data_IF_072930548919
#
_entry.id   IF_072930548919
#
_cell.length_a   1.000
_cell.length_b   1.000
_cell.length_c   1.000
_cell.angle_alpha   90.00
_cell.angle_beta   90.00
_cell.angle_gamma   90.00
#
_symmetry.space_group_name_H-M   'P 1'
#
loop_
_entity.id
_entity.type
_entity.pdbx_description
1 polymer ?
#
# COMPACT_ATOMS: atom_id res chain seq x y z
N UNK A 1 0.38 25.36 12.52
CA UNK A 1 -0.90 24.89 13.55
C UNK A 1 -0.61 23.29 14.03
N UNK A 2 -0.23 23.01 15.19
CA UNK A 2 -0.11 21.35 15.76
C UNK A 2 -1.53 21.44 15.90
N UNK A 3 -2.71 20.72 15.55
CA UNK A 3 -3.70 20.20 16.27
C UNK A 3 -3.57 19.20 17.60
N UNK A 4 -3.74 19.28 18.44
CA UNK A 4 -3.40 18.83 19.62
C UNK A 4 -4.22 17.39 20.01
N UNK A 5 -4.38 16.65 18.87
CA UNK A 5 -4.97 15.26 19.25
C UNK A 5 -4.25 14.33 17.59
N UNK A 6 -3.58 14.86 16.89
CA UNK A 6 -2.94 14.02 15.81
C UNK A 6 -2.38 12.70 15.93
N UNK A 7 -3.39 11.89 15.81
CA UNK A 7 -2.69 10.42 16.54
C UNK A 7 -1.44 9.72 15.48
N UNK A 8 -0.75 8.80 15.92
CA UNK A 8 0.71 8.95 15.55
C UNK A 8 0.58 8.31 14.10
N UNK A 9 -0.33 7.61 13.70
CA UNK A 9 -1.15 7.12 12.19
C UNK A 9 -1.13 8.75 11.39
N UNK A 10 -1.76 10.11 11.66
CA UNK A 10 -1.73 10.86 10.68
C UNK A 10 -0.75 11.70 10.56
N UNK A 11 -0.08 12.04 11.36
CA UNK A 11 1.49 11.86 11.43
C UNK A 11 2.19 11.48 10.38
N UNK A 12 2.24 9.95 10.10
CA UNK A 12 2.76 9.44 9.58
C UNK A 12 1.90 9.61 7.95
N UNK A 13 0.43 9.57 8.09
CA UNK A 13 -0.21 9.56 6.33
C UNK A 13 0.49 10.96 6.34
N UNK A 14 0.59 12.13 6.72
CA UNK A 14 0.62 13.30 6.34
C UNK A 14 2.40 13.29 5.77
N UNK A 15 3.19 13.16 6.53
CA UNK A 15 4.25 12.36 6.39
C UNK A 15 4.49 11.94 4.63
N UNK A 16 3.93 10.91 4.78
CA UNK A 16 3.79 9.96 3.84
C UNK A 16 3.55 10.81 2.06
N UNK A 17 1.65 11.39 2.64
CA UNK A 17 1.60 12.30 1.86
C UNK A 17 2.63 13.61 1.10
N UNK A 18 3.29 14.08 1.88
CA UNK A 18 4.64 15.14 2.33
C UNK A 18 5.83 14.78 1.33
N UNK A 19 6.29 13.55 1.45
CA UNK A 19 7.41 13.31 0.57
C UNK A 19 6.84 12.40 -0.79
N UNK A 20 5.52 12.21 -0.79
CA UNK A 20 4.83 11.86 -2.27
C UNK A 20 4.78 12.49 -3.12
N UNK A 21 4.22 14.30 -2.65
CA UNK A 21 4.17 15.69 -3.59
C UNK A 21 5.59 15.82 -4.03
N UNK A 22 6.86 15.53 -3.23
CA UNK A 22 8.14 15.99 -3.75
C UNK A 22 8.41 14.78 -4.59
N UNK A 23 7.67 13.96 -5.32
CA UNK A 23 8.57 12.66 -5.92
C UNK A 23 9.19 11.92 -5.08
N UNK A 24 9.10 11.69 -3.72
CA UNK A 24 10.00 11.17 -2.61
C UNK A 24 9.73 10.00 -2.70
N UNK A 25 9.32 8.92 -3.39
CA UNK A 25 8.62 7.66 -3.12
C UNK A 25 8.57 6.15 -2.46
N UNK A 26 10.31 6.68 -2.52
CA UNK A 26 10.84 5.39 -1.41
C UNK A 26 10.63 5.93 -0.05
N UNK A 27 11.04 7.63 0.65
CA UNK A 27 10.48 7.97 1.68
C UNK A 27 9.01 7.98 2.01
N UNK A 28 8.14 7.77 1.49
CA UNK A 28 6.78 8.04 1.41
C UNK A 28 6.59 6.62 1.81
N UNK A 29 7.04 5.66 0.83
CA UNK A 29 6.68 4.26 1.32
C UNK A 29 7.39 3.70 3.05
N UNK A 30 8.49 4.40 3.37
CA UNK A 30 8.70 4.32 4.59
C UNK A 30 7.89 4.59 5.80
N UNK A 31 7.07 6.06 5.42
CA UNK A 31 6.31 6.66 6.45
C UNK A 31 5.11 6.00 6.68
N UNK A 32 4.62 5.10 5.09
CA UNK A 32 3.94 3.67 5.20
C UNK A 32 3.67 2.78 5.91
N UNK A 33 4.76 2.27 6.05
CA UNK A 33 5.21 0.77 6.38
C UNK A 33 5.26 0.67 8.02
N UNK A 34 5.92 2.12 8.15
CA UNK A 34 5.32 2.65 10.35
C UNK A 34 4.16 2.26 10.32
N UNK A 35 3.23 2.75 9.41
CA UNK A 35 1.66 3.23 9.80
C UNK A 35 1.24 1.91 9.67
N UNK A 36 1.30 0.96 8.22
CA UNK A 36 0.99 -0.57 8.63
C UNK A 36 1.42 -1.05 9.64
N UNK A 37 2.94 -0.94 10.50
CA UNK A 37 3.17 -1.98 11.44
C UNK A 37 2.17 -1.48 12.83
N UNK A 38 1.65 -0.08 12.73
CA UNK A 38 0.63 0.47 13.92
C UNK A 38 -0.60 -0.27 13.69
N UNK A 39 -1.70 0.17 12.61
CA UNK A 39 -2.87 -0.49 12.86
C UNK A 39 -3.07 -1.54 11.61
N UNK A 40 -2.43 -1.95 10.53
CA UNK A 40 -2.12 -2.99 9.76
C UNK A 40 -3.58 -2.88 8.50
N UNK A 41 -4.47 -1.94 8.55
CA UNK A 41 -5.89 -1.85 7.66
C UNK A 41 -5.53 -2.04 6.21
N UNK A 42 -6.43 -2.35 5.55
CA UNK A 42 -6.21 -2.97 4.23
C UNK A 42 -6.30 -0.92 3.35
N UNK A 43 -6.62 0.18 4.02
CA UNK A 43 -5.91 1.21 2.88
C UNK A 43 -4.86 1.68 2.86
N UNK A 44 -3.45 1.79 4.43
CA UNK A 44 -2.60 1.82 4.60
C UNK A 44 -1.75 0.55 3.77
N UNK A 45 -2.45 -0.54 3.39
CA UNK A 45 -1.65 -1.23 2.80
C UNK A 45 -1.58 -1.32 1.39
N UNK A 46 -2.58 -0.81 0.97
CA UNK A 46 -3.02 0.01 -0.70
C UNK A 46 -2.05 0.97 -0.66
N UNK A 47 -2.08 2.23 -0.32
CA UNK A 47 -1.32 3.32 0.06
C UNK A 47 0.06 3.07 -0.29
N UNK A 48 0.71 2.04 0.80
CA UNK A 48 1.82 1.81 0.77
C UNK A 48 2.58 1.06 -0.76
N UNK A 49 1.35 -0.25 -0.87
CA UNK A 49 1.75 -0.70 -2.39
C UNK A 49 1.87 0.28 -3.36
N UNK A 50 0.74 1.37 -3.51
CA UNK A 50 0.90 2.58 -4.59
C UNK A 50 2.35 3.19 -4.71
N UNK A 51 2.78 3.42 -3.54
CA UNK A 51 4.04 4.16 -3.17
C UNK A 51 5.34 3.15 -3.53
N UNK A 52 5.57 1.84 -2.90
CA UNK A 52 6.18 1.03 -3.83
C UNK A 52 6.12 0.97 -5.22
N UNK A 53 5.50 0.68 -5.85
CA UNK A 53 5.00 0.83 -7.28
C UNK A 53 5.84 2.40 -7.91
N UNK A 54 5.32 3.70 -7.30
CA UNK A 54 6.13 4.49 -8.23
C UNK A 54 7.36 4.79 -8.04
N UNK A 55 7.56 4.11 -6.65
CA UNK A 55 9.67 4.23 -6.43
C UNK A 55 9.97 3.27 -7.04
N UNK A 56 9.36 2.18 -8.09
CA UNK A 56 9.53 1.20 -9.51
C UNK A 56 10.22 -0.08 -8.17
N UNK A 57 9.88 -0.46 -7.12
CA UNK A 57 9.59 -1.66 -6.04
C UNK A 57 8.75 -2.63 -6.36
N UNK A 58 8.36 -3.14 -7.71
CA UNK A 58 7.43 -4.04 -7.89
C UNK A 58 7.14 -4.54 -7.19
N UNK A 59 8.09 -5.97 -6.68
CA UNK A 59 8.03 -6.78 -5.75
C UNK A 59 7.16 -6.83 -4.38
N UNK A 60 7.44 -5.84 -3.89
CA UNK A 60 7.32 -5.32 -2.74
C UNK A 60 6.07 -4.46 -2.80
N UNK A 61 5.16 -3.89 -3.76
CA UNK A 61 3.95 -3.68 -4.54
C UNK A 61 3.08 -4.38 -4.31
N UNK A 62 3.50 -5.58 -4.94
CA UNK A 62 2.66 -6.33 -5.59
C UNK A 62 2.50 -7.00 -3.45
N UNK A 63 3.14 -7.26 -2.87
CA UNK A 63 2.73 -8.45 -1.85
C UNK A 63 1.91 -7.20 -0.50
N UNK A 64 2.50 -5.39 -0.71
CA UNK A 64 1.58 -4.66 0.07
C UNK A 64 0.27 -4.71 -0.65
N UNK A 65 -0.06 -4.94 -2.00
CA UNK A 65 -1.06 -4.84 -2.61
C UNK A 65 -2.59 -6.26 -2.71
N UNK A 66 -1.95 -7.47 -2.58
CA UNK A 66 -2.12 -8.24 -2.33
C UNK A 66 -2.55 -8.58 -0.67
N UNK A 67 -2.07 -7.98 0.02
CA UNK A 67 -2.81 -7.59 1.59
C UNK A 67 -3.80 -7.06 1.57
N UNK A 68 -3.45 -5.57 1.19
CA UNK A 68 -4.78 -4.77 1.04
C UNK A 68 -5.85 -5.27 0.78
N UNK A 69 -5.69 -6.07 -0.58
CA UNK A 69 -6.77 -6.96 -1.69
C UNK A 69 -7.64 -7.73 -0.10
N UNK A 70 -6.56 -8.43 0.24
CA UNK A 70 -7.11 -9.52 1.07
C UNK A 70 -7.92 -9.02 2.37
N UNK A 71 -7.79 -8.14 2.93
CA UNK A 71 -8.23 -7.61 4.26
C UNK A 71 -9.72 -6.37 4.04
N UNK A 72 -9.77 -5.77 2.19
CA UNK A 72 -10.30 -5.04 1.46
C UNK A 72 -11.73 -6.76 1.83
N UNK A 73 -11.55 -7.91 0.95
CA UNK A 73 -12.46 -8.75 0.64
C UNK A 73 -13.14 -9.23 2.17
N UNK A 74 -12.22 -9.71 3.20
CA UNK A 74 -12.32 -10.14 4.16
C UNK A 74 -13.70 -8.69 5.18
N UNK A 75 -13.70 -7.50 4.70
CA UNK A 75 -14.37 -6.51 4.74
C UNK A 75 -15.87 -6.35 4.14
N UNK A 76 -15.89 -7.30 3.04
CA UNK A 76 -17.18 -6.68 1.67
C UNK A 76 -16.83 -5.89 0.97
N UNK A 77 -15.12 -5.28 0.94
CA UNK A 77 -15.66 -4.01 0.44
C UNK A 77 -15.03 -4.37 -0.94
N UNK A 78 -15.81 -4.94 -1.96
CA UNK A 78 -16.04 -5.69 -2.98
C UNK A 78 -15.65 -4.56 -4.30
N UNK A 79 -15.60 -3.09 -3.96
CA UNK A 79 -15.43 -1.86 -5.07
C UNK A 79 -13.73 -2.17 -4.94
N UNK A 80 -13.42 -1.73 -4.00
CA UNK A 80 -11.74 -1.85 -3.62
C UNK A 80 -11.16 -3.05 -3.64
N UNK A 81 -11.47 -4.27 -3.31
CA UNK A 81 -10.74 -5.41 -4.53
C UNK A 81 -11.22 -5.36 -5.64
N UNK A 82 -11.88 -4.91 -6.46
CA UNK A 82 -11.79 -4.50 -7.88
C UNK A 82 -10.88 -3.74 -8.04
N UNK A 83 -10.89 -2.72 -7.22
CA UNK A 83 -9.78 -1.69 -8.03
C UNK A 83 -8.23 -2.04 -7.38
N UNK A 84 -7.95 -2.86 -6.12
CA UNK A 84 -6.94 -3.34 -6.29
C UNK A 84 -6.31 -4.32 -7.01
N UNK A 85 -7.54 -5.24 -7.28
CA UNK A 85 -7.18 -6.16 -8.34
C UNK A 85 -6.25 -5.54 -9.86
N UNK A 86 -7.11 -4.76 -10.40
CA UNK A 86 -6.30 -3.85 -11.78
C UNK A 86 -5.20 -3.42 -11.16
N UNK A 87 -4.67 -2.80 -10.22
CA UNK A 87 -3.54 -2.41 -10.07
C UNK A 87 -2.36 -3.62 -9.91
N UNK A 88 -2.84 -4.29 -9.41
CA UNK A 88 -2.04 -5.88 -9.31
C UNK A 88 -2.24 -6.40 -11.04
N UNK A 89 -3.00 -6.36 -11.89
CA UNK A 89 -2.86 -7.20 -12.96
C UNK A 89 -1.69 -5.94 -13.56
N UNK A 90 -1.99 -4.64 -13.76
CA UNK A 90 -1.02 -3.88 -14.34
C UNK A 90 0.52 -3.55 -13.68
N UNK A 91 0.42 -4.20 -12.87
CA UNK A 91 2.06 -4.36 -12.58
C UNK A 91 2.71 -5.88 -12.61
N UNK A 92 1.88 -6.94 -12.53
CA UNK A 92 2.24 -7.85 -13.49
C UNK A 92 1.23 -8.84 -14.32
N UNK A 93 1.25 -8.40 -15.29
CA UNK A 93 0.17 -9.09 -16.09
C UNK A 93 0.49 -10.38 -16.57
N UNK A 94 1.96 -11.55 -15.61
CA UNK A 94 2.37 -12.60 -16.79
C UNK A 94 2.47 -13.41 -15.48
N UNK A 95 2.53 -13.19 -13.45
CA UNK A 95 3.11 -13.98 -12.41
C UNK A 95 1.47 -14.58 -11.85
N UNK A 96 0.30 -14.49 -12.56
CA UNK A 96 -0.36 -15.75 -12.46
C UNK A 96 -0.32 -17.32 -12.58
N UNK A 97 1.07 -17.90 -12.77
CA UNK A 97 1.11 -18.98 -13.13
C UNK A 97 2.77 -19.15 -12.03
N UNK A 98 3.47 -18.58 -11.99
CA UNK A 98 4.95 -19.18 -11.85
C UNK A 98 5.06 -19.54 -10.43
N UNK A 99 4.61 -18.90 -9.58
CA UNK A 99 5.05 -18.53 -7.76
C UNK A 99 4.41 -19.32 -6.90
N UNK A 100 3.69 -20.07 -7.20
CA UNK A 100 3.01 -21.18 -6.53
C UNK A 100 3.04 -22.53 -6.47
N UNK A 101 4.49 -22.60 -7.06
CA UNK A 101 5.06 -24.00 -7.77
C UNK A 101 6.24 -24.52 -6.51
N UNK A 102 6.89 -23.64 -5.90
CA UNK A 102 7.78 -23.71 -5.42
C UNK A 102 7.74 -23.20 -4.08
N UNK A 103 6.68 -23.59 -3.49
CA UNK A 103 6.66 -23.34 -1.91
C UNK A 103 6.10 -24.61 -1.67
#
# INVERSE_FOLDING_TARGET
>A
MMHANDSREDILTRRARRHARKGDYRKAALALRERVALRGDAASWVALGDMLRRARRVPEAVKALKQGMYLHRQRGAEGRVRTVARMLVALDPWHSRVTDMVA
#
